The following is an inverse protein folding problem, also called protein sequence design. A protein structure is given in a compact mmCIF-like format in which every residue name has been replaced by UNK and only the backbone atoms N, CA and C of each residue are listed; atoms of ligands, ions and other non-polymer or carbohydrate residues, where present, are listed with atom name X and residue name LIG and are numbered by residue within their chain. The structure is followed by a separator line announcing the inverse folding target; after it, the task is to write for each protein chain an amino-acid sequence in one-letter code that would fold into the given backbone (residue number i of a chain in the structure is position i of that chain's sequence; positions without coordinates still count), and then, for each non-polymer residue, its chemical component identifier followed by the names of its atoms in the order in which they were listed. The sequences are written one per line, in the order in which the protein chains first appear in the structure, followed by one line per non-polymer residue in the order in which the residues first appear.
data_IF_819343949349
#
_entry.id   IF_819343949349
#
_cell.length_a   1.000
_cell.length_b   1.000
_cell.length_c   1.000
_cell.angle_alpha   90.00
_cell.angle_beta   90.00
_cell.angle_gamma   90.00
#
_symmetry.space_group_name_H-M   'P 1'
#
loop_
_entity.id
_entity.type
_entity.pdbx_description
1 polymer ?
#
# COMPACT_ATOMS: atom_id res chain seq x y z
N UNK A 1 -31.97 60.83 -20.34
CA UNK A 1 -31.15 60.75 -19.05
C UNK A 1 -31.60 59.41 -18.13
N UNK A 2 -32.70 58.50 -18.12
CA UNK A 2 -33.07 57.58 -16.97
C UNK A 2 -32.69 56.12 -17.86
N UNK A 3 -32.32 55.84 -18.87
CA UNK A 3 -32.37 54.71 -19.14
C UNK A 3 -31.15 53.78 -18.73
N UNK A 4 -29.91 54.12 -18.80
CA UNK A 4 -28.44 53.88 -18.48
C UNK A 4 -28.43 53.81 -16.82
N UNK A 5 -28.92 54.13 -15.54
CA UNK A 5 -29.57 53.62 -14.49
C UNK A 5 -30.07 52.48 -13.87
N UNK A 6 -31.09 51.78 -14.97
CA UNK A 6 -31.90 50.99 -14.80
C UNK A 6 -31.29 49.75 -15.17
N UNK A 7 -29.96 50.04 -16.01
CA UNK A 7 -29.17 48.39 -16.15
C UNK A 7 -28.45 48.07 -15.23
N UNK A 8 -27.67 48.79 -14.46
CA UNK A 8 -26.56 48.66 -13.39
C UNK A 8 -27.45 48.07 -12.85
N UNK A 9 -28.44 48.67 -12.23
CA UNK A 9 -29.27 48.10 -10.60
C UNK A 9 -29.98 47.05 -10.98
N UNK A 10 -29.95 46.17 -12.16
CA UNK A 10 -31.21 44.98 -12.03
C UNK A 10 -29.60 43.84 -12.58
N UNK A 11 -28.76 44.32 -12.93
CA UNK A 11 -27.13 43.27 -12.74
C UNK A 11 -26.68 43.14 -11.09
N UNK A 12 -26.84 43.90 -10.44
CA UNK A 12 -26.42 44.20 -8.90
C UNK A 12 -27.42 43.42 -8.25
N UNK A 13 -29.00 43.68 -8.92
CA UNK A 13 -30.08 42.56 -8.01
C UNK A 13 -29.58 41.55 -8.77
N UNK A 14 -29.63 40.74 -9.77
CA UNK A 14 -29.19 39.61 -10.03
C UNK A 14 -27.72 38.93 -9.25
N UNK A 15 -26.55 39.15 -8.29
CA UNK A 15 -25.76 38.85 -7.93
C UNK A 15 -26.86 37.95 -6.58
N UNK A 16 -27.25 35.85 -7.15
CA UNK A 16 -27.13 35.54 -6.54
C UNK A 16 -26.06 35.41 -5.79
N UNK A 17 -26.27 35.17 -3.97
CA UNK A 17 -25.63 34.59 -3.62
C UNK A 17 -26.11 32.94 -3.50
N UNK A 18 -24.59 32.84 -4.08
CA UNK A 18 -24.67 30.72 -4.17
C UNK A 18 -24.27 30.93 -2.59
N UNK A 19 -24.53 30.15 -1.67
CA UNK A 19 -24.15 29.65 -0.14
C UNK A 19 -23.25 28.90 -0.71
N UNK A 20 -21.90 28.54 0.95
CA UNK A 20 -20.98 27.73 0.48
C UNK A 20 -21.13 26.30 0.58
N UNK A 21 -22.75 25.88 0.83
CA UNK A 21 -23.17 24.58 0.55
C UNK A 21 -23.59 24.36 -0.31
N UNK A 22 -24.17 25.83 -1.68
CA UNK A 22 -24.13 25.22 -2.89
C UNK A 22 -23.21 25.26 -3.52
N UNK A 23 -22.19 25.54 -3.18
CA UNK A 23 -20.81 25.96 -3.84
C UNK A 23 -19.93 24.63 -4.15
N UNK A 24 -20.20 24.29 -2.85
CA UNK A 24 -19.53 22.91 -2.49
C UNK A 24 -20.29 21.72 -3.12
N UNK A 25 -21.64 21.91 -2.90
CA UNK A 25 -22.42 21.32 -4.22
C UNK A 25 -22.21 21.12 -5.12
N UNK A 26 -22.08 21.84 -5.88
CA UNK A 26 -21.38 22.00 -7.31
C UNK A 26 -20.45 21.53 -7.58
N UNK A 27 -18.80 21.57 -6.90
CA UNK A 27 -17.88 21.24 -6.78
C UNK A 27 -17.69 19.35 -6.64
N UNK A 28 -19.22 19.40 -5.67
CA UNK A 28 -19.04 17.73 -5.46
C UNK A 28 -19.55 16.75 -7.61
N UNK A 29 -19.77 17.52 -7.72
CA UNK A 29 -20.18 17.46 -9.29
C UNK A 29 -18.73 17.25 -10.65
N UNK A 30 -18.08 18.23 -10.06
CA UNK A 30 -17.28 18.30 -10.60
C UNK A 30 -16.08 17.24 -10.35
N UNK A 31 -16.02 16.80 -9.27
CA UNK A 31 -15.69 15.63 -8.87
C UNK A 31 -16.01 14.21 -8.95
N UNK A 32 -17.01 14.53 -9.72
CA UNK A 32 -18.21 13.23 -9.82
C UNK A 32 -19.25 12.42 -9.47
N UNK A 33 -19.57 13.24 -8.25
CA UNK A 33 -20.39 12.90 -7.14
C UNK A 33 -21.94 13.62 -8.32
N UNK A 34 -23.02 12.59 -7.60
CA UNK A 34 -24.38 13.22 -8.18
C UNK A 34 -25.67 13.56 -7.15
N UNK A 35 -26.42 13.82 -7.85
CA UNK A 35 -27.50 14.21 -6.98
C UNK A 35 -28.26 13.48 -6.24
N UNK A 36 -28.18 13.19 -4.55
CA UNK A 36 -28.70 12.11 -3.92
C UNK A 36 -30.15 12.81 -4.02
N UNK A 37 -30.70 13.71 -5.12
CA UNK A 37 -32.28 13.74 -4.69
C UNK A 37 -32.80 14.07 -6.11
N UNK A 38 -34.61 13.76 -5.91
CA UNK A 38 -34.71 13.40 -7.59
C UNK A 38 -35.19 14.35 -7.98
N UNK A 39 -36.08 14.82 -9.09
CA UNK A 39 -36.81 16.12 -9.76
C UNK A 39 -37.78 16.12 -8.87
N UNK A 40 -38.50 15.83 -7.84
CA UNK A 40 -39.44 16.16 -7.08
C UNK A 40 -38.81 16.79 -5.96
N UNK A 41 -37.48 16.74 -5.45
CA UNK A 41 -36.91 17.35 -4.39
C UNK A 41 -37.06 16.35 -3.27
N UNK A 42 -37.26 14.67 -3.73
CA UNK A 42 -37.65 13.79 -2.70
C UNK A 42 -35.74 13.25 -2.63
N UNK A 43 -35.07 13.25 -1.30
CA UNK A 43 -33.88 12.81 -1.09
C UNK A 43 -34.22 11.46 -0.43
N UNK A 44 -33.29 10.46 -0.50
CA UNK A 44 -33.38 9.15 0.71
C UNK A 44 -32.23 9.60 1.62
N UNK A 45 -31.54 9.92 1.33
CA UNK A 45 -30.51 10.64 2.26
C UNK A 45 -30.57 11.91 3.04
N UNK A 46 -31.46 12.85 2.12
CA UNK A 46 -31.82 13.88 3.27
C UNK A 46 -30.94 15.00 2.75
N UNK A 47 -30.51 15.38 4.67
CA UNK A 47 -29.67 15.81 5.00
C UNK A 47 -28.21 15.43 5.49
N UNK A 48 -28.12 14.27 4.81
CA UNK A 48 -26.67 12.62 5.47
C UNK A 48 -25.73 13.49 4.53
N UNK A 49 -25.76 14.02 3.03
CA UNK A 49 -24.55 14.81 2.36
C UNK A 49 -24.95 16.00 2.05
N UNK A 50 -24.07 16.81 1.92
CA UNK A 50 -24.29 18.03 0.44
C UNK A 50 -24.93 17.70 -0.81
N UNK A 51 -24.56 16.64 -1.52
CA UNK A 51 -25.05 16.13 -2.46
C UNK A 51 -26.63 16.13 -2.56
N UNK A 52 -27.36 15.93 -1.24
CA UNK A 52 -28.35 15.65 -1.14
C UNK A 52 -28.86 17.29 -1.28
N UNK A 53 -30.12 17.40 -0.36
CA UNK A 53 -30.71 18.76 -0.09
C UNK A 53 -29.99 19.58 1.11
N UNK A 54 -29.19 20.79 0.47
CA UNK A 54 -28.50 21.74 1.02
C UNK A 54 -29.84 22.58 1.74
N UNK A 55 -30.20 23.32 3.05
CA UNK A 55 -31.17 24.22 3.11
C UNK A 55 -30.61 25.43 3.98
N UNK A 56 -29.35 24.97 4.14
CA UNK A 56 -28.55 26.00 5.33
C UNK A 56 -27.28 26.60 4.31
N UNK A 57 -26.49 27.72 4.34
CA UNK A 57 -25.55 28.30 4.39
C UNK A 57 -23.88 26.77 4.70
N UNK A 58 -24.21 26.52 5.56
CA UNK A 58 -22.74 25.50 5.46
C UNK A 58 -23.20 24.36 5.08
N UNK A 59 -22.16 23.72 4.17
CA UNK A 59 -22.15 22.56 3.67
C UNK A 59 -21.92 21.65 4.93
N UNK A 60 -23.17 20.39 4.62
CA UNK A 60 -23.06 19.14 5.43
C UNK A 60 -21.96 18.38 4.71
N UNK A 61 -21.57 17.24 5.95
CA UNK A 61 -20.17 16.33 5.80
C UNK A 61 -21.02 15.09 4.11
N UNK A 62 -19.85 15.37 3.55
CA UNK A 62 -20.43 14.01 2.63
C UNK A 62 -20.48 12.54 3.32
N UNK A 63 -21.17 11.76 2.98
CA UNK A 63 -21.46 10.44 4.00
C UNK A 63 -20.02 9.48 3.07
N UNK A 64 -19.86 8.67 3.65
CA UNK A 64 -18.71 7.47 4.30
C UNK A 64 -18.55 6.93 2.64
N UNK A 65 -19.52 6.25 2.21
CA UNK A 65 -19.11 6.34 0.71
C UNK A 65 -19.27 7.27 -0.44
N UNK A 66 -19.45 8.29 -0.35
CA UNK A 66 -18.95 9.57 -1.07
C UNK A 66 -17.57 9.49 -1.22
N UNK A 67 -17.39 9.68 0.54
CA UNK A 67 -15.52 10.04 0.72
C UNK A 67 -14.65 8.76 0.38
N UNK A 68 -15.15 7.51 0.04
CA UNK A 68 -14.60 6.39 -0.75
C UNK A 68 -14.51 6.59 -2.16
N UNK A 69 -15.46 6.91 -2.45
CA UNK A 69 -15.68 7.31 -4.51
C UNK A 69 -14.13 8.12 -4.55
N UNK A 70 -14.48 9.39 -3.81
CA UNK A 70 -13.39 10.57 -4.02
C UNK A 70 -12.10 10.14 -3.82
N UNK A 71 -11.77 8.56 -2.82
CA UNK A 71 -10.33 8.35 -2.07
C UNK A 71 -9.88 9.16 -0.96
N UNK A 72 -10.96 9.70 -0.67
CA UNK A 72 -10.71 10.53 0.68
C UNK A 72 -10.98 9.69 2.10
N UNK A 73 -11.51 8.81 2.11
CA UNK A 73 -11.53 7.67 3.01
C UNK A 73 -10.97 5.81 2.19
N UNK A 74 -10.12 5.55 3.13
CA UNK A 74 -9.90 3.94 2.20
C UNK A 74 -10.14 2.82 3.72
N UNK A 75 -9.33 1.85 3.36
CA UNK A 75 -9.77 0.81 4.05
C UNK A 75 -9.27 1.23 5.66
N UNK A 76 -8.46 1.87 5.67
CA UNK A 76 -7.93 2.35 7.00
C UNK A 76 -9.04 3.36 7.89
N UNK A 77 -9.95 3.99 7.20
CA UNK A 77 -10.76 4.93 7.59
C UNK A 77 -12.32 3.59 7.52
N UNK A 78 -12.58 3.35 6.74
CA UNK A 78 -13.84 2.57 6.29
C UNK A 78 -13.46 0.72 6.90
N UNK A 79 -13.61 0.00 7.64
CA UNK A 79 -13.68 -1.26 7.88
C UNK A 79 -14.70 -2.34 7.40
N UNK A 80 -14.48 -3.45 7.09
CA UNK A 80 -15.58 -4.24 7.13
C UNK A 80 -15.91 -5.24 7.90
N UNK A 81 -16.77 -5.51 8.00
CA UNK A 81 -17.89 -5.91 9.01
C UNK A 81 -17.74 -7.52 8.44
N UNK A 82 -16.97 -8.56 9.09
CA UNK A 82 -16.78 -9.93 9.05
C UNK A 82 -17.52 -11.09 9.51
N UNK A 83 -17.74 -10.46 11.03
CA UNK A 83 -18.40 -11.57 11.90
C UNK A 83 -19.43 -10.43 13.16
N UNK A 84 -20.35 -11.27 13.86
CA UNK A 84 -20.68 -10.86 14.44
C UNK A 84 -19.99 -10.04 15.95
N UNK A 85 -20.55 -9.29 16.99
CA UNK A 85 -19.44 -9.05 17.59
C UNK A 85 -20.00 -7.05 17.87
N UNK A 86 -19.33 -6.45 18.86
CA UNK A 86 -18.75 -5.00 19.48
C UNK A 86 -18.20 -4.49 18.63
N UNK A 87 -18.42 -3.03 18.08
CA UNK A 87 -18.03 -2.84 17.24
C UNK A 87 -17.64 -0.85 17.42
N UNK A 88 -17.04 -0.44 17.43
CA UNK A 88 -16.41 1.24 17.44
C UNK A 88 -15.97 2.37 16.51
N UNK A 89 -16.69 3.34 16.76
CA UNK A 89 -16.50 4.34 15.46
C UNK A 89 -16.14 5.52 15.92
N UNK A 90 -15.53 6.65 15.48
CA UNK A 90 -15.51 8.16 15.66
C UNK A 90 -17.14 8.92 14.77
N UNK A 91 -16.82 9.78 15.45
CA UNK A 91 -17.98 10.77 14.67
C UNK A 91 -17.52 11.42 12.97
N UNK A 92 -17.80 11.17 12.28
CA UNK A 92 -17.91 11.16 11.14
C UNK A 92 -17.07 12.89 11.26
N UNK A 93 -15.88 13.30 10.78
CA UNK A 93 -15.52 14.45 10.46
C UNK A 93 -14.88 14.64 11.67
N UNK A 94 -14.42 14.31 13.08
CA UNK A 94 -13.57 14.22 13.90
C UNK A 94 -12.38 14.19 13.57
N UNK A 95 -11.21 15.29 13.31
CA UNK A 95 -9.56 14.87 13.38
C UNK A 95 -8.50 13.67 14.02
N UNK A 96 -7.84 13.26 13.57
CA UNK A 96 -6.73 11.96 14.48
C UNK A 96 -6.41 11.07 13.60
N UNK A 97 -5.85 10.52 13.31
CA UNK A 97 -4.97 9.24 12.33
C UNK A 97 -5.20 8.18 12.74
N UNK A 98 -5.98 7.64 13.97
CA UNK A 98 -5.93 6.47 14.84
C UNK A 98 -7.22 6.04 14.70
N UNK A 99 -8.26 6.22 13.82
CA UNK A 99 -9.49 6.19 14.64
C UNK A 99 -10.58 5.53 13.00
N UNK A 100 -11.53 4.70 13.22
CA UNK A 100 -12.12 3.74 12.23
C UNK A 100 -13.40 5.12 12.18
N UNK A 101 -13.84 6.14 10.84
CA UNK A 101 -14.94 6.87 10.58
C UNK A 101 -16.44 5.62 10.49
N UNK A 102 -15.97 4.51 9.87
CA UNK A 102 -17.01 3.64 9.53
C UNK A 102 -16.94 2.42 9.76
N UNK A 103 -17.70 1.67 9.15
CA UNK A 103 -18.16 0.26 8.75
C UNK A 103 -18.49 -0.09 7.48
N UNK A 104 -18.84 -1.21 6.73
CA UNK A 104 -19.52 -1.74 5.50
C UNK A 104 -19.48 -3.24 5.91
N UNK A 105 -20.34 -3.38 4.99
CA UNK A 105 -20.61 -4.79 4.98
C UNK A 105 -21.58 -5.35 3.89
N UNK A 106 -20.96 -6.59 3.27
CA UNK A 106 -21.84 -6.71 1.87
C UNK A 106 -23.22 -7.62 2.27
N UNK A 107 -23.91 -7.32 1.88
CA UNK A 107 -25.59 -8.44 1.70
C UNK A 107 -25.93 -8.63 0.35
N UNK A 108 -25.31 -10.04 0.35
CA UNK A 108 -24.86 -10.46 -1.69
C UNK A 108 -26.86 -10.47 -2.05
N UNK A 109 -27.46 -11.23 -1.10
CA UNK A 109 -28.82 -11.80 -0.66
C UNK A 109 -29.60 -10.41 -1.56
N UNK A 110 -29.33 -9.37 -0.97
CA UNK A 110 -29.80 -7.82 -1.42
C UNK A 110 -29.09 -7.44 -2.75
N UNK A 111 -27.96 -7.72 -2.80
CA UNK A 111 -27.07 -7.02 -3.68
C UNK A 111 -26.51 -5.86 -3.28
N UNK A 112 -26.54 -5.36 -1.84
CA UNK A 112 -26.37 -4.10 -1.56
C UNK A 112 -25.46 -4.13 -0.47
N UNK A 113 -24.65 -3.25 -0.14
CA UNK A 113 -23.38 -3.05 0.53
C UNK A 113 -24.31 -2.44 2.18
N UNK A 114 -24.01 -2.23 2.93
CA UNK A 114 -24.56 -1.85 4.09
C UNK A 114 -23.11 -0.52 4.66
N UNK A 115 -23.46 0.48 4.97
CA UNK A 115 -22.55 1.29 5.57
C UNK A 115 -23.11 2.06 6.58
N UNK A 116 -22.24 2.24 7.58
CA UNK A 116 -22.30 2.53 8.97
C UNK A 116 -21.90 3.43 9.42
N UNK A 117 -21.70 4.98 10.03
CA UNK A 117 -21.43 5.82 10.11
C UNK A 117 -22.32 6.50 11.76
N UNK A 118 -21.24 7.18 12.50
CA UNK A 118 -21.52 8.00 13.55
C UNK A 118 -21.78 9.51 13.16
N UNK A 119 -23.26 10.12 13.02
CA UNK A 119 -22.98 11.86 12.99
C UNK A 119 -23.58 12.15 14.58
N UNK A 120 -22.59 13.47 14.62
CA UNK A 120 -22.98 14.06 15.74
C UNK A 120 -23.50 15.85 15.73
N UNK A 121 -24.45 15.64 15.88
CA UNK A 121 -24.91 17.32 15.29
C UNK A 121 -24.78 17.94 17.05
N UNK A 122 -24.36 17.55 17.96
CA UNK A 122 -24.61 18.50 19.04
C UNK A 122 -23.13 19.05 19.04
N UNK A 123 -22.78 20.48 20.50
CA UNK A 123 -21.83 20.87 20.04
C UNK A 123 -20.51 20.38 20.34
N UNK A 124 -20.22 19.67 20.58
CA UNK A 124 -19.10 18.65 20.40
C UNK A 124 -18.88 18.04 19.61
N UNK A 125 -19.46 17.81 18.41
CA UNK A 125 -19.21 17.15 17.12
C UNK A 125 -18.76 17.76 16.30
N UNK A 126 -18.15 17.19 14.81
CA UNK A 126 -17.44 17.82 14.05
C UNK A 126 -18.28 19.27 13.66
N UNK A 127 -17.09 20.15 13.40
CA UNK A 127 -17.56 21.78 12.88
C UNK A 127 -18.63 22.15 12.02
N UNK A 128 -18.76 21.42 11.12
CA UNK A 128 -19.91 21.18 10.34
C UNK A 128 -21.00 20.47 10.51
N UNK A 129 -21.45 19.26 11.04
CA UNK A 129 -22.46 18.96 11.50
C UNK A 129 -22.94 19.22 12.55
N UNK A 130 -22.41 20.10 13.29
CA UNK A 130 -22.96 20.64 15.03
C UNK A 130 -23.33 21.59 14.69
N UNK A 131 -23.39 22.41 13.55
CA UNK A 131 -24.25 23.66 12.84
C UNK A 131 -25.30 23.27 12.35
N UNK A 132 -25.52 21.94 12.34
CA UNK A 132 -26.69 21.63 11.39
C UNK A 132 -27.70 20.72 12.96
N UNK A 133 -27.99 21.40 13.58
CA UNK A 133 -29.21 21.22 14.85
C UNK A 133 -30.69 20.83 14.54
N UNK A 134 -30.75 21.43 13.39
CA UNK A 134 -32.19 20.82 13.04
C UNK A 134 -32.20 21.01 11.50
N UNK A 135 -33.33 20.52 11.03
CA UNK A 135 -33.72 20.90 9.31
C UNK A 135 -34.62 21.41 9.23
N UNK A 136 -35.36 22.43 8.09
CA UNK A 136 -36.38 23.28 7.89
C UNK A 136 -37.59 22.43 7.10
N UNK A 137 -38.23 22.14 7.44
CA UNK A 137 -39.49 21.79 6.55
C UNK A 137 -40.55 22.70 6.05
N UNK A 138 -40.69 22.98 4.63
CA UNK A 138 -41.66 23.92 4.56
C UNK A 138 -42.77 23.54 3.90
N UNK A 139 -44.21 23.79 5.12
CA UNK A 139 -45.39 23.37 4.93
C UNK A 139 -46.14 24.67 4.13
N UNK A 140 -46.46 24.36 2.91
CA UNK A 140 -46.84 25.89 2.55
C UNK A 140 -46.22 27.25 3.24
N UNK A 141 -46.75 28.00 4.30
CA UNK A 141 -46.30 29.41 4.50
C UNK A 141 -45.65 29.16 5.91
N UNK A 142 -45.70 27.51 6.26
CA UNK A 142 -44.97 27.33 7.56
C UNK A 142 -43.70 26.81 7.91
N UNK A 143 -42.66 27.52 8.55
CA UNK A 143 -41.27 26.62 8.36
C UNK A 143 -41.28 25.58 9.58
N UNK A 144 -41.66 24.13 9.76
CA UNK A 144 -41.50 23.41 10.72
C UNK A 144 -39.86 23.33 11.00
N UNK A 145 -39.03 23.52 12.38
CA UNK A 145 -38.04 23.30 12.73
C UNK A 145 -37.69 22.17 13.50
N UNK A 146 -36.90 20.73 12.28
CA UNK A 146 -37.34 19.95 12.85
C UNK A 146 -35.66 19.66 13.97
N UNK A 147 -35.10 19.27 14.66
CA UNK A 147 -34.08 18.72 15.48
C UNK A 147 -33.87 17.52 14.70
N UNK A 148 -32.52 17.73 14.78
CA UNK A 148 -31.55 16.58 14.27
C UNK A 148 -31.24 15.34 14.82
N UNK A 149 -31.23 14.12 14.58
CA UNK A 149 -30.64 13.02 15.98
C UNK A 149 -29.42 12.79 15.86
N UNK A 150 -28.67 12.97 16.78
CA UNK A 150 -26.75 12.37 16.99
C UNK A 150 -27.03 10.94 17.39
N UNK A 151 -25.95 10.24 16.25
CA UNK A 151 -26.08 8.34 17.08
C UNK A 151 -25.61 7.58 15.37
N UNK A 152 -25.47 6.71 15.60
CA UNK A 152 -25.11 5.42 14.55
C UNK A 152 -26.16 5.70 13.11
N UNK A 153 -25.88 5.96 11.77
CA UNK A 153 -26.60 6.10 10.77
C UNK A 153 -26.43 5.05 9.77
N UNK A 154 -27.23 4.26 9.81
CA UNK A 154 -27.19 3.13 8.70
C UNK A 154 -27.79 3.69 7.32
N UNK A 155 -27.32 2.88 6.30
CA UNK A 155 -27.69 3.28 4.99
C UNK A 155 -27.32 2.21 4.16
N UNK A 156 -28.05 1.18 3.22
CA UNK A 156 -27.98 0.50 1.85
C UNK A 156 -27.33 1.15 0.76
N UNK A 157 -26.67 0.72 -0.02
CA UNK A 157 -26.30 1.02 -1.21
C UNK A 157 -26.00 -0.34 -2.37
N UNK A 158 -26.43 -0.55 -3.29
CA UNK A 158 -26.50 -1.21 -4.18
C UNK A 158 -25.05 -1.49 -4.14
N UNK A 159 -24.57 -2.51 -4.34
CA UNK A 159 -23.14 -3.28 -4.18
C UNK A 159 -22.19 -3.23 -5.64
N UNK A 160 -23.15 -3.03 -7.05
CA UNK A 160 -22.78 -2.88 -7.67
C UNK A 160 -22.36 -1.20 -8.24
N UNK A 161 -23.19 -0.32 -7.65
CA UNK A 161 -22.91 0.85 -7.76
C UNK A 161 -21.57 1.48 -7.72
N UNK A 162 -20.86 1.20 -9.08
CA UNK A 162 -19.98 2.32 -9.47
C UNK A 162 -20.24 3.26 -10.23
N UNK A 163 -20.33 4.43 -9.00
CA UNK A 163 -20.32 5.99 -9.72
C UNK A 163 -19.78 5.92 -10.99
N UNK A 164 -21.34 5.66 -12.49
CA UNK A 164 -20.31 5.85 -13.39
C UNK A 164 -20.55 7.29 -14.10
N UNK A 165 -19.41 8.07 -14.19
CA UNK A 165 -19.00 9.12 -15.08
C UNK A 165 -20.45 10.08 -15.81
N UNK A 166 -21.34 8.93 -16.25
CA UNK A 166 -22.29 9.23 -16.74
C UNK A 166 -23.61 9.46 -16.52
N UNK A 167 -24.30 9.48 -15.38
CA UNK A 167 -25.46 9.13 -15.25
C UNK A 167 -26.30 10.68 -15.60
N UNK A 168 -26.62 10.63 -16.60
CA UNK A 168 -27.72 11.71 -16.40
C UNK A 168 -29.25 11.61 -15.94
N UNK A 169 -29.41 12.87 -15.34
CA UNK A 169 -30.74 12.71 -13.94
C UNK A 169 -31.53 11.91 -14.40
N UNK A 170 -32.39 10.50 -15.35
CA UNK A 170 -33.57 10.51 -15.66
C UNK A 170 -33.49 8.88 -14.91
N UNK A 171 -32.42 8.41 -14.22
CA UNK A 171 -33.00 6.85 -13.03
C UNK A 171 -33.51 7.01 -12.09
N UNK A 172 -35.02 6.18 -11.63
CA UNK A 172 -35.86 6.79 -10.76
C UNK A 172 -35.50 5.99 -9.72
N UNK A 173 -34.28 4.61 -10.12
CA UNK A 173 -33.68 4.30 -8.91
C UNK A 173 -32.31 4.69 -8.19
N UNK A 174 -32.87 5.24 -6.81
CA UNK A 174 -32.12 5.68 -5.86
C UNK A 174 -31.13 3.76 -5.53
N UNK A 175 -29.91 4.78 -5.86
CA UNK A 175 -28.47 3.74 -5.06
C UNK A 175 -28.37 3.51 -3.55
N UNK A 176 -29.09 4.66 -2.62
CA UNK A 176 -29.05 4.84 -1.77
C UNK A 176 -30.66 4.96 -0.75
N UNK A 177 -30.59 4.11 0.41
CA UNK A 177 -31.55 4.46 1.45
C UNK A 177 -31.01 4.15 2.67
N UNK A 178 -31.11 5.32 3.30
CA UNK A 178 -31.63 5.63 4.81
C UNK A 178 -32.28 4.66 5.51
N UNK A 179 -31.78 3.73 6.79
CA UNK A 179 -32.77 2.89 7.15
C UNK A 179 -33.18 3.59 8.45
N UNK A 180 -34.32 3.32 9.03
CA UNK A 180 -35.17 3.79 10.04
C UNK A 180 -35.77 4.84 10.35
N UNK A 181 -35.83 5.82 10.67
CA UNK A 181 -36.51 7.10 11.00
C UNK A 181 -37.67 7.38 10.20
N UNK A 182 -38.42 8.70 10.49
CA UNK A 182 -39.50 9.15 9.48
C UNK A 182 -39.68 9.21 7.66
N UNK A 183 -40.22 8.75 7.10
CA UNK A 183 -39.95 8.51 5.56
C UNK A 183 -39.75 9.77 5.33
N UNK A 184 -40.34 10.67 5.44
CA UNK A 184 -39.93 11.91 4.39
C UNK A 184 -38.68 13.25 5.23
N UNK A 185 -38.44 12.88 6.49
CA UNK A 185 -37.17 13.71 7.00
C UNK A 185 -35.88 12.70 7.32
N UNK A 186 -36.01 11.44 7.63
CA UNK A 186 -35.27 11.05 8.07
C UNK A 186 -34.30 12.33 9.31
N UNK A 187 -35.01 12.81 10.10
CA UNK A 187 -34.06 13.57 11.16
C UNK A 187 -34.09 12.80 12.02
N UNK A 188 -34.56 11.65 12.75
CA UNK A 188 -34.57 11.04 13.30
C UNK A 188 -34.26 9.37 12.85
N UNK A 189 -33.39 9.26 11.88
CA UNK A 189 -33.05 7.78 11.33
C UNK A 189 -31.38 7.66 12.59
N UNK A 190 -31.24 8.23 13.29
CA UNK A 190 -29.64 7.74 13.46
C UNK A 190 -30.20 7.23 14.75
N UNK A 191 -29.45 6.23 15.40
CA UNK A 191 -29.71 5.06 16.45
C UNK A 191 -28.81 6.07 17.60
N UNK A 192 -29.40 6.21 18.31
CA UNK A 192 -29.18 6.69 19.93
C UNK A 192 -28.84 5.27 20.95
N UNK A 193 -28.39 5.77 22.23
CA UNK A 193 -28.03 4.17 22.99
C UNK A 193 -28.88 3.50 23.55
N UNK A 194 -29.27 2.57 23.28
CA UNK A 194 -30.17 1.39 23.66
C UNK A 194 -31.40 1.20 22.66
N UNK A 195 -30.89 1.91 21.51
CA UNK A 195 -31.88 2.13 20.17
C UNK A 195 -31.27 0.44 19.00
N UNK A 196 -32.16 0.22 18.67
CA UNK A 196 -31.82 -1.14 17.72
C UNK A 196 -32.77 -0.90 16.35
N UNK A 197 -32.33 -1.37 15.02
CA UNK A 197 -32.67 -1.39 13.67
C UNK A 197 -32.44 -2.64 13.43
N UNK A 198 -33.31 -3.61 12.39
CA UNK A 198 -33.29 -4.42 11.83
C UNK A 198 -32.37 -4.44 10.01
N UNK A 199 -31.42 -5.12 10.29
CA UNK A 199 -31.28 -5.00 8.35
C UNK A 199 -31.51 -5.67 7.70
N UNK A 200 -31.47 -6.94 7.54
CA UNK A 200 -31.83 -8.32 7.18
C UNK A 200 -31.66 -9.46 8.08
N UNK A 201 -32.49 -10.30 7.37
CA UNK A 201 -32.35 -11.83 7.88
C UNK A 201 -32.75 -12.00 9.00
N UNK A 202 -31.48 -12.17 9.62
CA UNK A 202 -31.54 -12.68 11.54
C UNK A 202 -30.43 -11.31 11.90
N UNK A 203 -30.02 -10.24 10.65
CA UNK A 203 -29.04 -8.85 11.03
C UNK A 203 -30.18 -7.72 12.24
N UNK A 204 -29.39 -7.58 12.97
CA UNK A 204 -30.02 -6.72 14.09
C UNK A 204 -28.56 -5.70 14.64
N UNK A 205 -28.32 -5.10 14.62
CA UNK A 205 -27.59 -3.49 14.93
C UNK A 205 -27.83 -2.71 16.76
N UNK A 206 -27.19 -2.72 17.43
CA UNK A 206 -27.94 -1.84 18.20
C UNK A 206 -26.63 -0.99 18.99
N UNK A 207 -26.94 0.35 19.42
CA UNK A 207 -26.02 1.31 19.99
C UNK A 207 -26.03 1.12 21.42
N UNK A 208 -24.93 0.80 22.05
CA UNK A 208 -24.20 0.45 23.26
C UNK A 208 -24.14 1.60 24.46
N UNK A 209 -23.27 2.37 23.64
CA UNK A 209 -23.23 3.84 24.21
C UNK A 209 -22.40 4.65 23.07
N UNK A 210 -22.21 6.07 23.78
CA UNK A 210 -21.85 7.11 23.12
C UNK A 210 -21.21 8.11 24.25
N UNK A 211 -19.74 7.82 24.42
CA UNK A 211 -18.89 8.54 24.95
C UNK A 211 -17.81 9.17 24.35
N UNK A 212 -17.38 10.35 24.76
CA UNK A 212 -16.32 11.35 23.94
C UNK A 212 -15.99 11.34 22.69
N UNK A 213 -16.83 11.34 21.64
CA UNK A 213 -17.12 11.36 20.27
C UNK A 213 -16.74 10.08 19.68
N UNK A 214 -16.90 9.10 20.70
CA UNK A 214 -16.65 7.51 20.23
C UNK A 214 -18.32 6.75 20.31
N UNK A 215 -18.64 6.56 19.29
CA UNK A 215 -20.13 5.49 19.47
C UNK A 215 -19.55 3.80 19.07
N UNK A 216 -20.31 3.27 20.51
CA UNK A 216 -20.15 1.62 20.39
C UNK A 216 -21.25 0.69 20.14
N UNK A 217 -21.27 0.19 19.05
CA UNK A 217 -22.64 -0.77 18.67
C UNK A 217 -22.32 -2.08 18.78
N UNK A 218 -22.93 -3.38 18.41
CA UNK A 218 -23.15 -4.29 18.62
C UNK A 218 -23.93 -5.04 17.63
N UNK A 219 -23.78 -6.16 16.82
CA UNK A 219 -23.78 -6.46 15.42
C UNK A 219 -24.41 -7.90 15.97
N UNK A 220 -25.84 -8.45 15.29
CA UNK A 220 -25.63 -9.72 16.01
C UNK A 220 -26.74 -10.08 14.48
N UNK A 221 -26.97 -11.79 14.65
CA UNK A 221 -27.58 -12.58 13.13
C UNK A 221 -26.50 -13.09 12.09
N UNK A 222 -27.46 -14.00 11.49
CA UNK A 222 -26.12 -14.64 11.01
C UNK A 222 -26.20 -13.91 9.52
N UNK A 223 -24.73 -13.13 9.78
CA UNK A 223 -23.59 -12.55 9.16
C UNK A 223 -22.81 -13.66 8.16
N UNK A 224 -22.94 -13.61 7.01
CA UNK A 224 -22.31 -14.75 6.19
C UNK A 224 -20.78 -14.61 6.84
N UNK A 225 -20.36 -16.34 6.89
CA UNK A 225 -19.14 -16.18 6.95
C UNK A 225 -18.17 -15.99 5.73
N UNK A 226 -16.91 -15.15 5.96
CA UNK A 226 -16.58 -14.51 5.02
C UNK A 226 -15.45 -15.62 4.45
N UNK A 227 -15.52 -15.62 3.42
CA UNK A 227 -14.81 -16.72 2.36
C UNK A 227 -13.25 -15.67 1.76
N UNK A 228 -11.92 -16.09 2.52
CA UNK A 228 -10.90 -15.42 2.31
C UNK A 228 -10.45 -15.84 0.61
N UNK A 229 -10.38 -14.41 -0.13
CA UNK A 229 -9.95 -14.87 -1.75
C UNK A 229 -8.85 -13.63 -1.81
N UNK A 230 -8.63 -13.58 -2.78
CA UNK A 230 -7.32 -12.83 -3.46
C UNK A 230 -5.81 -12.96 -2.60
N UNK A 231 -4.66 -12.20 -3.60
CA UNK A 231 -3.70 -12.02 -2.46
C UNK A 231 -2.81 -13.30 -3.47
N UNK A 232 -1.64 -13.60 -2.76
CA UNK A 232 -0.85 -14.83 -3.36
C UNK A 232 0.05 -15.21 -2.43
N UNK A 233 -0.07 -16.45 -1.74
CA UNK A 233 1.09 -17.22 -0.90
C UNK A 233 2.42 -17.31 -1.90
N UNK A 234 3.64 -17.24 -0.80
CA UNK A 234 4.96 -17.14 -1.63
C UNK A 234 5.45 -18.28 -0.82
N UNK A 235 6.71 -18.66 -0.82
CA UNK A 235 7.95 -19.48 0.16
C UNK A 235 8.07 -18.80 1.29
N UNK A 236 7.42 -17.89 1.88
CA UNK A 236 7.50 -17.18 3.48
C UNK A 236 6.49 -17.01 3.98
N UNK A 237 5.48 -16.43 3.40
CA UNK A 237 4.40 -15.73 3.20
C UNK A 237 3.22 -16.42 2.81
N UNK A 238 1.88 -16.48 3.69
CA UNK A 238 0.60 -16.62 2.95
C UNK A 238 -0.02 -15.61 2.68
N UNK A 239 -0.73 -16.28 1.83
CA UNK A 239 -1.77 -14.99 1.24
C UNK A 239 -2.30 -13.83 1.71
N UNK A 240 -2.64 -13.13 1.75
CA UNK A 240 -3.18 -11.54 2.14
C UNK A 240 -4.60 -11.80 1.53
N UNK A 241 -5.60 -12.12 2.65
CA UNK A 241 -6.96 -11.36 1.85
C UNK A 241 -7.78 -10.22 1.61
N UNK A 242 -7.76 -10.10 0.26
CA UNK A 242 -8.04 -8.76 -0.06
C UNK A 242 -9.34 -7.85 0.34
N UNK A 243 -9.99 -8.42 1.21
CA UNK A 243 -11.13 -8.16 1.96
C UNK A 243 -11.21 -7.97 3.12
N UNK A 244 -10.20 -8.64 3.89
CA UNK A 244 -10.01 -8.32 5.40
C UNK A 244 -8.65 -8.08 6.20
N UNK A 245 -7.58 -8.62 4.75
CA UNK A 245 -6.31 -8.26 4.74
C UNK A 245 -5.89 -8.61 5.81
N UNK A 246 -6.35 -10.12 6.13
CA UNK A 246 -5.69 -11.12 7.40
C UNK A 246 -4.83 -12.12 6.20
N UNK A 247 -3.75 -13.31 6.69
CA UNK A 247 -3.59 -13.53 5.88
C UNK A 247 -4.25 -15.40 6.23
N UNK A 248 -4.43 -15.52 5.03
CA UNK A 248 -4.72 -17.03 5.35
C UNK A 248 -4.34 -17.89 4.13
N UNK A 249 -4.78 -19.44 4.29
CA UNK A 249 -4.30 -20.38 3.74
C UNK A 249 -2.78 -21.15 3.70
N UNK A 250 -1.97 -22.07 3.25
CA UNK A 250 -1.15 -22.57 3.28
C UNK A 250 0.13 -21.50 2.58
N UNK A 251 1.38 -21.64 2.93
CA UNK A 251 2.56 -20.99 1.91
C UNK A 251 2.69 -21.94 0.85
N UNK A 252 2.73 -21.08 -0.18
CA UNK A 252 3.70 -21.59 -2.06
C UNK A 252 4.78 -22.26 -1.48
N UNK A 253 5.38 -23.10 -0.97
CA UNK A 253 6.58 -23.70 -0.96
C UNK A 253 7.23 -23.62 -2.46
N UNK A 254 6.52 -23.63 -3.75
CA UNK A 254 7.03 -23.45 -5.24
C UNK A 254 7.10 -21.78 -5.69
N UNK A 255 6.51 -20.80 -5.14
CA UNK A 255 6.31 -19.33 -4.95
C UNK A 255 7.43 -18.84 -4.50
N UNK A 256 8.63 -19.07 -5.25
CA UNK A 256 9.58 -18.20 -5.11
C UNK A 256 10.17 -17.18 -5.92
N UNK A 257 11.06 -15.83 -5.46
CA UNK A 257 10.86 -14.65 -6.08
C UNK A 257 13.02 -15.09 -6.44
N UNK A 258 12.98 -15.80 -7.62
CA UNK A 258 14.02 -16.09 -8.17
C UNK A 258 15.38 -14.58 -8.77
N UNK A 259 16.51 -15.11 -8.29
CA UNK A 259 17.43 -14.45 -8.87
C UNK A 259 18.18 -15.19 -10.08
N UNK A 260 18.52 -14.83 -11.07
CA UNK A 260 19.13 -15.74 -12.17
C UNK A 260 20.56 -14.82 -12.07
N UNK A 261 21.95 -16.11 -11.55
CA UNK A 261 23.07 -15.93 -11.59
C UNK A 261 23.72 -16.43 -12.26
N UNK A 262 24.42 -16.02 -13.33
CA UNK A 262 25.45 -16.62 -14.01
C UNK A 262 26.47 -17.02 -13.16
N UNK A 263 27.09 -18.26 -14.13
CA UNK A 263 28.44 -18.83 -13.98
C UNK A 263 29.43 -17.65 -14.63
N UNK A 264 30.62 -17.65 -13.39
CA UNK A 264 31.75 -17.10 -13.33
C UNK A 264 32.77 -17.58 -13.38
N UNK A 265 33.94 -17.82 -14.17
CA UNK A 265 34.93 -18.40 -13.91
C UNK A 265 35.63 -18.00 -13.00
N UNK A 266 36.52 -18.57 -11.87
CA UNK A 266 37.56 -18.69 -10.96
C UNK A 266 39.10 -17.57 -11.23
N UNK A 267 39.19 -17.04 -11.26
CA UNK A 267 40.96 -16.75 -11.45
C UNK A 267 41.93 -16.79 -10.46
N UNK A 268 42.89 -16.52 -10.41
CA UNK A 268 44.02 -16.87 -9.52
C UNK A 268 43.90 -16.25 -7.83
N UNK A 269 43.13 -15.06 -8.46
CA UNK A 269 42.95 -13.79 -7.07
C UNK A 269 41.58 -14.22 -6.67
N UNK A 270 40.38 -14.47 -7.60
CA UNK A 270 39.70 -14.12 -7.49
C UNK A 270 38.13 -15.97 -7.07
N UNK A 271 37.74 -15.71 -6.51
CA UNK A 271 36.74 -17.12 -6.88
C UNK A 271 35.68 -16.80 -7.54
N UNK A 272 35.31 -17.99 -8.30
CA UNK A 272 34.20 -18.23 -9.30
C UNK A 272 32.81 -19.00 -8.84
N UNK A 273 31.86 -18.76 -9.64
CA UNK A 273 30.57 -19.56 -9.41
C UNK A 273 30.32 -20.47 -10.43
N UNK A 274 29.23 -21.50 -10.39
CA UNK A 274 28.79 -21.80 -11.23
C UNK A 274 27.55 -21.30 -11.54
N UNK A 275 26.68 -21.50 -12.43
CA UNK A 275 25.40 -21.51 -12.24
C UNK A 275 24.22 -21.46 -11.81
N UNK A 276 23.59 -20.61 -10.99
CA UNK A 276 22.39 -20.98 -10.07
C UNK A 276 21.28 -20.19 -9.90
N UNK A 277 20.56 -20.20 -9.37
CA UNK A 277 19.25 -19.16 -8.96
C UNK A 277 19.29 -19.55 -7.77
N UNK A 278 18.65 -17.58 -7.21
CA UNK A 278 19.00 -17.24 -5.65
C UNK A 278 17.45 -16.72 -5.36
N UNK A 279 16.45 -17.30 -4.34
CA UNK A 279 15.53 -16.73 -4.25
C UNK A 279 15.92 -15.79 -2.90
N UNK A 280 15.54 -14.21 -3.51
CA UNK A 280 15.31 -13.09 -2.72
C UNK A 280 14.46 -13.11 -1.26
N UNK A 281 13.74 -14.06 -1.17
CA UNK A 281 12.44 -14.13 -0.05
C UNK A 281 13.36 -14.52 0.85
N UNK A 282 13.45 -16.15 0.82
CA UNK A 282 13.45 -17.23 1.46
C UNK A 282 15.31 -17.57 1.37
N UNK A 283 16.10 -16.81 0.98
CA UNK A 283 17.39 -16.73 0.70
C UNK A 283 18.41 -18.23 0.42
N UNK A 284 17.62 -19.21 -0.48
CA UNK A 284 17.68 -20.19 -0.34
C UNK A 284 18.31 -20.40 -2.02
N UNK A 285 19.19 -21.17 -2.40
CA UNK A 285 20.16 -21.41 -3.64
C UNK A 285 19.11 -22.82 -4.61
N UNK A 286 19.10 -22.79 -5.64
CA UNK A 286 18.54 -23.27 -6.41
C UNK A 286 19.76 -23.73 -8.08
N UNK A 287 19.59 -25.13 -8.27
CA UNK A 287 20.29 -25.21 -9.35
C UNK A 287 19.38 -25.36 -10.64
N UNK A 288 17.86 -24.90 -10.67
CA UNK A 288 17.17 -24.99 -11.88
C UNK A 288 16.26 -23.29 -11.64
N UNK A 289 15.74 -23.14 -12.84
CA UNK A 289 14.91 -21.72 -12.60
C UNK A 289 13.46 -21.70 -11.91
N UNK A 290 13.23 -23.19 -11.89
CA UNK A 290 11.70 -23.77 -11.31
C UNK A 290 12.03 -24.01 -9.99
N UNK A 291 13.35 -23.96 -8.93
CA UNK A 291 13.79 -24.08 -7.77
C UNK A 291 13.19 -25.30 -7.71
N UNK A 292 13.30 -26.26 -8.29
CA UNK A 292 12.92 -27.36 -8.23
C UNK A 292 14.05 -28.86 -7.36
N UNK A 293 15.48 -28.15 -7.85
CA UNK A 293 16.56 -28.46 -7.01
C UNK A 293 17.14 -27.72 -6.02
N UNK A 294 17.34 -27.61 -4.37
CA UNK A 294 17.72 -27.17 -3.80
C UNK A 294 19.11 -26.89 -3.54
N UNK A 295 20.11 -26.41 -3.81
CA UNK A 295 21.65 -26.41 -3.33
C UNK A 295 22.05 -25.52 -2.37
N UNK A 296 23.23 -26.24 -1.52
CA UNK A 296 24.04 -25.65 -0.70
C UNK A 296 24.72 -24.15 -1.30
N UNK A 297 24.98 -23.01 -0.54
CA UNK A 297 25.60 -22.28 -0.99
C UNK A 297 26.79 -22.52 -1.19
N UNK A 298 27.67 -23.08 -0.77
CA UNK A 298 28.95 -23.55 -0.86
C UNK A 298 29.33 -24.38 -1.92
N UNK A 299 28.28 -25.38 -2.38
CA UNK A 299 28.05 -25.95 -3.95
C UNK A 299 28.38 -25.26 -5.18
N UNK A 300 28.24 -23.56 -5.06
CA UNK A 300 28.28 -23.06 -6.25
C UNK A 300 29.52 -22.09 -6.07
N UNK A 301 30.37 -22.33 -5.16
CA UNK A 301 31.38 -21.73 -5.25
C UNK A 301 32.50 -22.34 -5.79
N UNK A 302 33.29 -21.73 -7.07
CA UNK A 302 34.32 -22.00 -7.15
C UNK A 302 35.67 -21.80 -7.06
N UNK A 303 36.60 -22.58 -6.31
CA UNK A 303 37.92 -22.22 -5.99
C UNK A 303 39.09 -21.73 -6.41
N UNK A 304 39.71 -20.56 -6.28
CA UNK A 304 40.38 -19.57 -6.94
C UNK A 304 41.34 -20.91 -7.61
N UNK A 305 42.04 -20.47 -9.00
CA UNK A 305 42.81 -21.39 -9.98
C UNK A 305 43.95 -20.92 -8.48
N UNK A 306 45.04 -22.15 -8.50
CA UNK A 306 46.27 -22.27 -9.02
C UNK A 306 47.07 -21.36 -9.74
N UNK A 307 48.02 -20.54 -8.38
CA UNK A 307 49.23 -19.83 -9.64
C UNK A 307 50.34 -20.51 -10.32
N UNK A 308 50.32 -20.50 -10.80
CA UNK A 308 51.31 -20.91 -12.17
C UNK A 308 52.19 -19.30 -13.13
N UNK A 309 53.70 -19.59 -13.05
CA UNK A 309 54.28 -19.16 -14.27
C UNK A 309 53.98 -19.23 -15.28
N UNK A 310 53.56 -17.95 -15.67
CA UNK A 310 53.12 -17.62 -17.13
C UNK A 310 54.06 -17.36 -18.31
N UNK A 311 54.97 -17.10 -18.14
CA UNK A 311 56.85 -17.21 -18.58
C UNK A 311 57.92 -17.31 -17.89
N UNK A 312 58.54 -17.95 -18.51
CA UNK A 312 60.03 -17.83 -17.97
C UNK A 312 60.34 -19.23 -17.67
N UNK A 313 59.13 -20.39 -17.38
CA UNK A 313 59.70 -21.69 -17.19
C UNK A 313 60.01 -22.49 -17.98
N UNK A 314 60.94 -23.50 -17.43
CA UNK A 314 61.97 -24.30 -18.54
C UNK A 314 63.07 -23.26 -19.22
N UNK A 315 63.23 -22.04 -18.77
CA UNK A 315 64.36 -21.11 -19.91
C UNK A 315 65.52 -21.94 -19.86
N UNK A 316 66.03 -22.21 -21.08
CA UNK A 316 67.48 -22.55 -21.45
C UNK A 316 68.41 -21.37 -20.95
N UNK A 317 69.26 -21.35 -20.05
CA UNK A 317 70.33 -20.40 -19.28
C UNK A 317 71.60 -20.90 -19.98
N UNK A 318 71.95 -20.10 -21.20
CA UNK A 318 73.38 -19.72 -21.71
C UNK A 318 74.78 -19.00 -20.90
N UNK A 319 75.55 -20.11 -20.03
CA UNK A 319 76.43 -19.83 -19.24
C UNK A 319 77.37 -18.80 -19.74
N UNK A 320 77.75 -18.25 -20.49
CA UNK A 320 77.94 -17.10 -20.59
C UNK A 320 76.98 -15.88 -20.55
N UNK A 321 75.90 -16.06 -20.39
CA UNK A 321 74.73 -14.44 -20.67
C UNK A 321 75.61 -14.33 -19.44
N UNK A 322 75.44 -12.59 -19.42
CA UNK A 322 74.99 -11.76 -18.17
C UNK A 322 73.68 -10.93 -18.27
N UNK A 323 72.70 -11.50 -18.78
CA UNK A 323 71.01 -11.49 -18.98
C UNK A 323 70.41 -12.12 -17.67
N UNK A 324 69.17 -11.09 -16.96
CA UNK A 324 68.71 -11.70 -15.79
C UNK A 324 67.84 -12.65 -16.09
N UNK A 325 67.41 -13.86 -15.86
CA UNK A 325 66.34 -14.43 -16.24
C UNK A 325 64.79 -13.97 -15.54
N UNK A 326 64.14 -13.60 -16.40
CA UNK A 326 62.91 -13.20 -16.03
C UNK A 326 61.82 -14.47 -15.76
N UNK A 327 60.91 -14.50 -14.84
CA UNK A 327 59.91 -15.07 -14.53
C UNK A 327 58.60 -14.42 -14.66
N UNK A 328 57.31 -14.56 -14.75
CA UNK A 328 56.32 -13.71 -14.61
C UNK A 328 55.30 -15.25 -14.08
N UNK A 329 54.88 -14.42 -12.91
CA UNK A 329 53.64 -15.56 -12.87
C UNK A 329 51.94 -14.83 -12.97
N UNK A 330 50.74 -15.35 -12.76
CA UNK A 330 49.61 -14.91 -12.76
C UNK A 330 48.64 -14.95 -11.29
N UNK A 331 49.94 -14.88 -10.50
CA UNK A 331 50.16 -14.47 -8.98
C UNK A 331 49.66 -13.81 -8.52
N UNK A 332 48.88 -12.75 -7.71
CA UNK A 332 49.22 -11.40 -7.53
C UNK A 332 50.56 -11.70 -6.60
N UNK A 333 50.50 -10.23 -6.82
CA UNK A 333 52.33 -9.23 -6.25
C UNK A 333 52.08 -9.65 -5.02
N UNK A 334 51.07 -9.17 -4.13
CA UNK A 334 50.91 -9.57 -2.64
C UNK A 334 51.53 -11.10 -2.34
N UNK A 335 50.93 -12.18 -3.45
CA UNK A 335 51.23 -13.26 -2.86
C UNK A 335 52.59 -13.75 -3.02
N UNK A 336 53.23 -13.00 -3.75
CA UNK A 336 55.25 -13.65 -3.25
C UNK A 336 55.12 -13.45 -2.30
N UNK A 337 56.19 -14.51 -1.86
CA UNK A 337 56.84 -14.95 -0.63
C UNK A 337 58.79 -15.02 -0.81
N UNK A 338 59.12 -15.46 -1.62
CA UNK A 338 60.54 -15.32 -1.76
C UNK A 338 60.68 -16.35 -2.91
N UNK A 339 62.22 -16.00 -3.40
CA UNK A 339 62.83 -17.12 -4.78
C UNK A 339 64.00 -17.99 -3.95
N UNK A 340 63.99 -19.74 -4.28
CA UNK A 340 65.01 -20.23 -3.93
C UNK A 340 65.34 -20.89 -4.86
N UNK A 341 67.04 -20.89 -5.00
CA UNK A 341 67.58 -21.54 -5.78
C UNK A 341 68.29 -22.95 -4.95
N UNK A 342 68.20 -24.35 -5.89
CA UNK A 342 68.77 -26.01 -4.43
C UNK A 342 68.41 -25.55 -3.71
N UNK A 343 66.80 -25.37 -2.91
CA UNK A 343 67.22 -25.11 -1.01
C UNK A 343 67.58 -24.16 -0.64
N UNK A 344 68.27 -22.92 -1.64
CA UNK A 344 68.62 -22.03 -0.22
C UNK A 344 67.42 -20.39 -0.86
N UNK A 345 67.72 -19.80 0.08
CA UNK A 345 66.69 -18.67 -0.41
C UNK A 345 67.72 -17.35 -0.59
N UNK A 346 66.82 -16.62 -1.88
CA UNK A 346 68.13 -15.78 -2.64
C UNK A 346 67.74 -14.64 -1.26
N UNK A 347 68.28 -13.77 -1.90
CA UNK A 347 68.67 -11.99 -1.17
C UNK A 347 67.68 -11.05 -1.93
N UNK A 348 66.33 -10.77 -1.90
CA UNK A 348 66.07 -9.71 -2.76
C UNK A 348 66.63 -8.38 -2.87
N UNK A 349 66.76 -7.44 -3.97
CA UNK A 349 67.92 -6.39 -4.46
C UNK A 349 69.07 -6.68 -4.43
N UNK A 350 69.32 -7.76 -4.01
CA UNK A 350 70.88 -8.45 -4.40
C UNK A 350 70.79 -9.26 -5.09
N UNK A 351 70.22 -10.63 -4.88
CA UNK A 351 70.01 -11.53 -6.19
C UNK A 351 68.84 -12.06 -6.69
N UNK A 352 68.10 -10.99 -6.80
CA UNK A 352 66.58 -10.78 -7.26
C UNK A 352 65.89 -9.91 -7.16
N UNK A 353 65.04 -9.14 -8.26
CA UNK A 353 64.33 -7.80 -8.33
C UNK A 353 63.13 -8.55 -8.27
N UNK A 354 62.00 -7.84 -7.55
CA UNK A 354 60.52 -8.37 -8.21
C UNK A 354 59.89 -6.84 -8.34
N UNK A 355 59.19 -6.66 -9.63
CA UNK A 355 58.52 -5.94 -10.10
C UNK A 355 56.90 -6.20 -10.38
N UNK A 356 56.03 -5.25 -10.14
CA UNK A 356 54.40 -5.47 -10.11
C UNK A 356 54.03 -6.36 -11.66
N UNK A 357 53.27 -6.35 -11.51
CA UNK A 357 52.89 -8.07 -12.37
C UNK A 357 53.14 -8.73 -12.35
N UNK A 358 54.25 -9.23 -11.03
CA UNK A 358 54.12 -10.76 -10.30
C UNK A 358 55.75 -11.45 -11.47
N UNK A 359 56.26 -10.14 -11.83
CA UNK A 359 57.36 -10.38 -12.68
C UNK A 359 58.75 -10.09 -11.71
N UNK A 360 59.62 -11.44 -11.95
CA UNK A 360 60.58 -11.72 -10.96
C UNK A 360 62.01 -11.68 -12.05
N UNK A 361 63.13 -10.99 -11.91
CA UNK A 361 64.34 -10.90 -12.42
C UNK A 361 65.65 -11.32 -11.70
N UNK A 362 65.64 -12.88 -12.03
CA UNK A 362 66.95 -13.17 -11.04
C UNK A 362 68.80 -12.90 -11.81
N UNK A 363 69.22 -12.28 -11.44
CA UNK A 363 70.44 -12.00 -11.75
C UNK A 363 71.67 -13.35 -11.84
N UNK A 364 71.77 -13.44 -13.14
CA UNK A 364 72.82 -14.70 -13.25
C UNK A 364 74.36 -14.57 -13.04
N UNK A 365 74.66 -13.07 -12.43
CA UNK A 365 75.95 -12.92 -11.83
C UNK A 365 76.50 -13.55 -10.42
N UNK A 366 75.07 -13.57 -9.74
CA UNK A 366 75.09 -13.95 -8.53
C UNK A 366 74.68 -15.92 -8.31
N UNK A 367 74.17 -16.19 -9.36
CA UNK A 367 74.14 -17.79 -9.55
C UNK A 367 75.10 -18.67 -10.13
N UNK A 368 76.09 -17.98 -10.75
CA UNK A 368 77.64 -18.78 -11.01
C UNK A 368 78.64 -18.23 -9.58
N UNK A 369 78.11 -17.46 -8.97
CA UNK A 369 78.90 -17.35 -7.36
C UNK A 369 78.65 -18.54 -6.14
N UNK A 370 77.71 -19.46 -6.61
CA UNK A 370 77.23 -20.10 -5.90
C UNK A 370 77.64 -21.47 -6.30
N UNK A 371 77.87 -21.97 -7.88
CA UNK A 371 78.73 -22.98 -8.46
C UNK A 371 79.93 -22.85 -8.71
N UNK A 372 80.63 -21.87 -8.35
CA UNK A 372 82.15 -21.82 -8.02
C UNK A 372 82.45 -22.23 -6.73
N UNK A 373 81.75 -22.81 -5.46
CA UNK A 373 82.54 -22.68 -4.12
C UNK A 373 82.38 -24.46 -3.80
N UNK A 374 81.59 -25.22 -4.52
CA UNK A 374 81.28 -26.79 -4.83
C UNK A 374 82.43 -27.73 -5.19
N UNK A 375 83.55 -26.79 -5.17
CA UNK A 375 85.33 -27.36 -5.74
C UNK A 375 86.00 -27.43 -4.66
#
# INVERSE_FOLDING_TARGET
DDVESRGLGDVYKRQVFVSIATAVHEMGHIMGLKDLYNSKNASPVYFMSVMAKHISPVPQFMSLKEKEVLGWADENDIKTILSEGEYSLKALGTSGTDNITGYKMDIPEKGKTLYLEYRNFEDNGNKYDSQYKHMFKINGNRVDKIPLKSGLVCYLIDSDTKFPSNMYFSSPKWNYEVLGGQYNTKADAALGIGEDIWIYGDIYISVNSIENNILTFEIKGGIPEHIHSGGVATCISRAVCEVCHEEYGELNKDNHKLQHVEAKAATVTQEGNTEYYYCSLCLKYFADSNASKQIDKDSVVTSKLAPEIIAGDKCIIDKNSDKAITFKSNAAFSDFVKVELDGRELVKDKDYTVKAGSIIAVSYTHLRAHETRRH
#
